data_IF_704457969040
#
_entry.id   IF_704457969040
#
_cell.length_a   1.000
_cell.length_b   1.000
_cell.length_c   1.000
_cell.angle_alpha   90.00
_cell.angle_beta   90.00
_cell.angle_gamma   90.00
#
_symmetry.space_group_name_H-M   'P 1'
#
loop_
_entity.id
_entity.type
_entity.pdbx_description
1 polymer ?
#
# COMPACT_ATOMS: atom_id res chain seq x y z
N UNK A 1 69.85 22.96 -11.31
CA UNK A 1 68.31 22.13 -10.42
C UNK A 1 67.32 22.48 -11.17
N UNK A 2 67.28 21.45 -11.81
CA UNK A 2 66.01 20.21 -11.39
C UNK A 2 64.67 20.78 -11.68
N UNK A 3 64.11 20.20 -12.81
CA UNK A 3 63.14 19.11 -12.94
C UNK A 3 61.81 19.57 -11.82
N UNK A 4 60.75 19.41 -12.81
CA UNK A 4 60.04 18.37 -14.31
C UNK A 4 58.18 18.17 -14.24
N UNK A 5 57.67 18.14 -15.01
CA UNK A 5 56.94 17.12 -15.08
C UNK A 5 55.41 17.91 -14.48
N UNK A 6 54.16 18.27 -15.98
CA UNK A 6 52.95 17.99 -15.51
C UNK A 6 52.50 16.66 -14.73
N UNK A 7 50.91 17.14 -14.44
CA UNK A 7 50.01 16.12 -14.33
C UNK A 7 49.03 17.31 -13.73
N UNK A 8 48.09 17.60 -14.99
CA UNK A 8 46.59 16.64 -15.42
C UNK A 8 46.28 15.99 -14.82
N UNK A 9 45.31 16.13 -13.75
CA UNK A 9 44.46 15.32 -12.74
C UNK A 9 42.91 15.94 -12.95
N UNK A 10 42.19 15.28 -14.05
CA UNK A 10 40.13 15.22 -13.81
C UNK A 10 40.05 15.06 -12.38
N UNK A 11 39.10 15.71 -11.94
CA UNK A 11 38.12 15.95 -10.82
C UNK A 11 37.09 15.64 -11.67
N UNK A 12 36.73 13.98 -12.17
CA UNK A 12 35.40 13.65 -11.94
C UNK A 12 34.69 13.84 -11.25
N UNK A 13 33.28 14.49 -11.50
CA UNK A 13 32.45 13.68 -10.40
C UNK A 13 32.48 12.45 -9.79
N UNK A 14 32.33 12.66 -8.40
CA UNK A 14 31.60 11.81 -7.38
C UNK A 14 30.26 11.93 -6.58
N UNK A 15 29.52 11.93 -7.52
CA UNK A 15 28.27 11.95 -7.43
C UNK A 15 28.11 10.15 -6.42
N UNK A 16 28.42 10.58 -5.09
CA UNK A 16 27.96 9.36 -3.83
C UNK A 16 27.01 9.16 -4.07
N UNK A 17 26.62 8.32 -5.32
CA UNK A 17 24.74 7.43 -4.83
C UNK A 17 24.83 6.82 -3.63
N UNK A 18 24.97 7.47 -2.14
CA UNK A 18 24.24 6.99 -1.05
C UNK A 18 23.68 5.84 -0.96
N UNK A 19 24.53 4.43 -0.81
CA UNK A 19 23.77 3.44 -0.98
C UNK A 19 22.88 3.49 0.49
N UNK A 20 21.67 3.66 0.33
CA UNK A 20 20.79 4.04 1.24
C UNK A 20 20.77 2.31 1.73
N UNK A 21 21.54 2.59 3.42
CA UNK A 21 21.86 0.95 4.19
C UNK A 21 20.11 0.83 5.03
N UNK A 22 19.21 0.42 4.39
CA UNK A 22 18.15 -0.06 4.67
C UNK A 22 17.55 -0.79 5.84
N UNK A 23 17.79 -0.89 7.16
CA UNK A 23 17.76 -1.01 8.19
C UNK A 23 16.90 -2.78 8.15
N UNK A 24 17.71 -3.84 8.30
CA UNK A 24 16.84 -4.87 8.38
C UNK A 24 15.43 -5.18 9.79
N UNK A 25 15.81 -4.17 10.47
CA UNK A 25 14.86 -4.14 11.25
C UNK A 25 13.77 -3.12 10.99
N UNK A 26 13.42 -2.38 9.62
CA UNK A 26 13.09 -1.48 9.26
C UNK A 26 12.19 -2.20 8.00
N UNK A 27 12.45 -2.93 7.16
CA UNK A 27 12.12 -4.03 6.53
C UNK A 27 11.26 -4.93 6.95
N UNK A 28 11.53 -5.60 8.45
CA UNK A 28 10.78 -6.06 8.92
C UNK A 28 9.08 -5.20 9.60
N UNK A 29 9.52 -4.36 9.83
CA UNK A 29 8.54 -3.50 10.26
C UNK A 29 7.44 -3.18 9.17
N UNK A 30 7.91 -3.10 7.92
CA UNK A 30 6.90 -3.04 6.82
C UNK A 30 6.20 -4.40 6.75
N UNK A 31 6.94 -5.49 6.50
CA UNK A 31 6.65 -6.85 6.35
C UNK A 31 5.17 -6.99 7.43
N UNK A 32 5.34 -6.73 8.54
CA UNK A 32 5.06 -6.99 10.19
C UNK A 32 2.99 -5.72 9.68
N UNK A 33 3.63 -4.83 9.09
CA UNK A 33 2.28 -3.75 8.78
C UNK A 33 1.21 -4.26 7.27
N UNK A 34 2.34 -4.80 6.68
CA UNK A 34 1.41 -5.36 5.16
C UNK A 34 0.81 -6.53 5.82
N UNK A 35 1.32 -7.10 6.45
CA UNK A 35 0.69 -8.54 7.14
C UNK A 35 -0.53 -8.37 7.73
N UNK A 36 -0.37 -6.71 8.82
CA UNK A 36 -1.59 -6.63 9.62
C UNK A 36 -2.71 -6.03 8.89
N UNK A 37 -2.21 -5.35 7.94
CA UNK A 37 -3.32 -4.82 6.59
C UNK A 37 -4.16 -5.96 6.07
N UNK A 38 -3.26 -7.04 5.40
CA UNK A 38 -3.72 -7.95 4.95
C UNK A 38 -4.81 -8.94 5.90
N UNK A 39 -4.58 -9.17 7.43
CA UNK A 39 -5.17 -9.29 8.26
C UNK A 39 -6.83 -9.01 8.12
N UNK A 40 -6.45 -7.75 8.39
CA UNK A 40 -7.65 -6.49 8.79
C UNK A 40 -8.69 -6.70 7.85
N UNK A 41 -8.01 -6.46 6.72
CA UNK A 41 -8.77 -6.90 4.87
C UNK A 41 -9.43 -8.17 4.98
N UNK A 42 -8.69 -9.23 5.22
CA UNK A 42 -9.32 -10.72 5.05
C UNK A 42 -10.48 -11.11 6.12
N UNK A 43 -10.41 -10.39 7.01
CA UNK A 43 -11.49 -10.14 8.69
C UNK A 43 -12.66 -9.92 8.05
N UNK A 44 -12.41 -8.44 7.89
CA UNK A 44 -13.68 -7.82 7.24
C UNK A 44 -14.30 -8.09 6.18
N UNK A 45 -13.74 -8.56 5.33
CA UNK A 45 -14.24 -9.50 4.00
C UNK A 45 -15.29 -10.62 4.23
N UNK A 46 -14.39 -11.67 5.62
CA UNK A 46 -15.43 -12.68 5.94
C UNK A 46 -16.94 -12.32 6.23
N UNK A 47 -16.66 -11.39 7.27
CA UNK A 47 -18.13 -10.83 7.81
C UNK A 47 -19.05 -9.85 6.81
N UNK A 48 -18.40 -9.63 5.69
CA UNK A 48 -19.11 -8.88 4.49
C UNK A 48 -19.52 -9.70 3.75
N UNK A 49 -19.02 -10.79 3.51
CA UNK A 49 -19.31 -12.36 2.74
C UNK A 49 -21.01 -12.22 2.59
N UNK A 50 -21.82 -12.30 1.15
CA UNK A 50 -22.91 -12.83 1.13
C UNK A 50 -23.19 -14.15 1.36
N UNK A 51 -22.06 -14.97 1.40
CA UNK A 51 -21.98 -16.21 1.64
C UNK A 51 -22.30 -16.96 3.05
N UNK A 52 -22.25 -15.85 4.11
CA UNK A 52 -22.98 -16.04 5.49
C UNK A 52 -24.28 -16.58 5.36
N UNK A 53 -25.27 -15.89 4.16
CA UNK A 53 -26.63 -16.55 4.11
C UNK A 53 -27.39 -16.37 5.58
N UNK A 54 -26.87 -15.04 6.32
CA UNK A 54 -27.92 -14.55 7.19
C UNK A 54 -27.68 -13.19 7.54
N UNK A 55 -28.35 -12.56 8.05
CA UNK A 55 -28.00 -11.19 8.48
C UNK A 55 -27.26 -10.99 10.03
N UNK A 56 -25.85 -10.19 9.88
CA UNK A 56 -25.43 -10.16 11.06
C UNK A 56 -25.96 -9.54 12.39
N UNK A 57 -25.65 -10.47 13.33
CA UNK A 57 -26.24 -9.95 14.74
C UNK A 57 -25.02 -8.46 15.57
N UNK A 58 -26.44 -7.71 16.16
CA UNK A 58 -25.60 -6.50 16.73
C UNK A 58 -24.32 -6.93 17.47
N UNK A 59 -23.37 -7.53 17.82
CA UNK A 59 -22.56 -7.94 17.77
C UNK A 59 -21.49 -7.74 17.13
N UNK A 60 -21.75 -8.72 15.72
CA UNK A 60 -20.91 -8.81 14.57
C UNK A 60 -20.95 -7.39 14.18
N UNK A 61 -21.86 -6.65 14.19
CA UNK A 61 -22.08 -5.16 13.34
C UNK A 61 -21.10 -4.20 14.10
N UNK A 62 -21.29 -4.10 15.23
CA UNK A 62 -20.56 -3.42 16.09
C UNK A 62 -18.82 -3.70 15.85
N UNK A 63 -18.31 -5.47 15.72
CA UNK A 63 -17.32 -5.71 15.52
C UNK A 63 -16.36 -5.33 13.93
N UNK A 64 -17.33 -5.14 12.90
CA UNK A 64 -17.23 -4.56 11.56
C UNK A 64 -16.89 -3.24 11.80
N UNK A 65 -17.41 -2.02 12.48
CA UNK A 65 -17.21 -0.93 12.51
C UNK A 65 -16.80 -0.50 12.98
N UNK A 66 -16.08 -1.63 14.23
CA UNK A 66 -14.70 -1.41 14.77
C UNK A 66 -13.57 -1.82 13.81
N UNK A 67 -13.86 -2.95 12.94
CA UNK A 67 -12.58 -3.48 12.26
C UNK A 67 -12.11 -2.30 10.80
N UNK A 68 -13.15 -1.84 10.44
CA UNK A 68 -13.24 -0.96 9.43
C UNK A 68 -12.55 0.44 10.26
N UNK A 69 -12.84 0.86 11.32
CA UNK A 69 -11.76 1.81 12.23
C UNK A 69 -10.13 1.54 11.67
N UNK A 70 -10.27 0.63 12.24
CA UNK A 70 -8.48 -0.10 12.30
C UNK A 70 -8.12 -0.27 10.92
N UNK A 71 -9.04 -0.87 9.72
CA UNK A 71 -8.69 -0.87 8.76
C UNK A 71 -8.07 0.55 8.08
N UNK A 72 -8.98 1.88 8.45
CA UNK A 72 -8.23 2.65 7.87
C UNK A 72 -7.25 3.37 8.23
N UNK A 73 -6.48 2.65 9.70
CA UNK A 73 -5.67 3.78 10.33
C UNK A 73 -4.92 3.26 9.45
N UNK A 74 -4.44 1.42 9.49
CA UNK A 74 -3.40 0.72 8.90
C UNK A 74 -3.47 1.25 7.88
N UNK A 75 -4.37 1.69 6.41
CA UNK A 75 -4.47 1.90 5.15
C UNK A 75 -3.40 2.98 5.03
N UNK A 76 -3.73 4.16 6.03
CA UNK A 76 -3.13 5.31 6.38
C UNK A 76 -1.55 5.01 6.51
N UNK A 77 -1.15 4.25 7.52
CA UNK A 77 0.08 3.99 7.61
C UNK A 77 0.84 3.41 6.36
N UNK A 78 0.00 2.18 5.86
CA UNK A 78 0.79 1.66 4.85
C UNK A 78 1.18 2.69 3.44
N UNK A 79 0.20 3.18 3.30
CA UNK A 79 0.17 4.36 2.14
C UNK A 79 1.72 5.33 2.55
N UNK A 80 1.45 5.82 3.32
CA UNK A 80 2.05 6.80 3.84
C UNK A 80 4.16 6.28 4.24
N UNK A 81 3.87 4.56 4.37
CA UNK A 81 5.28 4.03 4.06
C UNK A 81 5.73 3.95 2.72
N UNK A 82 4.88 3.48 1.32
CA UNK A 82 5.12 3.14 0.43
C UNK A 82 5.81 4.69 -0.06
N UNK A 83 5.08 5.88 0.44
CA UNK A 83 5.38 6.93 -0.07
C UNK A 83 6.75 7.33 0.52
N UNK A 84 6.72 7.27 1.66
CA UNK A 84 8.13 7.82 2.36
C UNK A 84 9.32 7.30 1.83
N UNK A 85 9.60 5.75 1.73
CA UNK A 85 10.29 5.13 1.19
C UNK A 85 10.30 4.39 -0.30
N UNK A 86 9.67 5.04 -0.94
CA UNK A 86 9.93 5.13 -1.99
C UNK A 86 9.76 4.10 -2.36
N UNK A 87 8.91 2.99 -2.43
CA UNK A 87 9.25 1.51 -2.43
C UNK A 87 8.70 1.19 -4.10
N UNK A 88 8.34 1.76 -4.78
CA UNK A 88 8.09 2.01 -5.96
C UNK A 88 9.77 2.85 -6.96
N UNK A 89 10.30 3.93 -6.03
CA UNK A 89 11.61 4.74 -6.38
C UNK A 89 12.88 4.05 -6.62
N UNK A 90 13.12 2.80 -6.06
CA UNK A 90 14.35 1.65 -6.55
C UNK A 90 14.27 1.25 -7.90
N UNK A 91 12.75 0.39 -7.78
CA UNK A 91 12.21 -0.48 -8.96
C UNK A 91 12.37 1.03 -10.43
N UNK A 92 12.33 2.18 -9.74
CA UNK A 92 12.07 3.16 -10.41
C UNK A 92 13.73 3.82 -11.67
N UNK A 93 14.30 3.94 -10.42
CA UNK A 93 16.01 4.00 -11.01
C UNK A 93 16.71 2.96 -11.50
N UNK A 94 15.91 1.63 -11.40
CA UNK A 94 16.51 0.50 -11.97
C UNK A 94 16.02 0.55 -13.34
N UNK A 95 14.42 0.86 -13.35
CA UNK A 95 13.57 1.16 -14.98
C UNK A 95 13.14 2.56 -14.92
N UNK A 96 13.91 3.29 -15.49
CA UNK A 96 12.81 4.76 -15.80
C UNK A 96 11.52 4.99 -16.59
N UNK A 97 11.95 3.82 -17.35
CA UNK A 97 10.65 3.96 -18.14
C UNK A 97 9.05 3.38 -17.45
N UNK A 98 9.68 3.01 -15.95
CA UNK A 98 8.11 2.44 -15.23
C UNK A 98 7.80 3.95 -14.15
N UNK A 99 8.41 5.01 -14.87
CA UNK A 99 7.92 6.26 -13.86
C UNK A 99 6.80 6.84 -13.36
N UNK A 100 6.01 6.71 -15.05
CA UNK A 100 4.78 7.26 -15.19
C UNK A 100 3.71 5.93 -14.36
N UNK A 101 4.26 4.32 -14.56
CA UNK A 101 3.16 3.74 -13.96
C UNK A 101 3.16 3.71 -12.88
N UNK A 102 4.32 3.97 -12.03
CA UNK A 102 4.29 4.17 -10.58
C UNK A 102 3.54 5.50 -10.22
N UNK A 103 3.55 6.28 -10.99
CA UNK A 103 3.02 7.78 -10.02
C UNK A 103 1.78 7.56 -10.54
N UNK A 104 0.81 6.87 -11.39
CA UNK A 104 -0.27 6.35 -11.47
C UNK A 104 -1.05 5.87 -10.64
N UNK A 105 -0.20 4.97 -10.06
CA UNK A 105 -0.44 4.13 -8.85
C UNK A 105 -0.71 4.43 -7.87
N UNK A 106 0.59 5.31 -7.71
CA UNK A 106 0.68 6.63 -6.37
C UNK A 106 0.00 7.22 -6.44
N UNK A 107 -0.93 7.72 -7.19
CA UNK A 107 -1.81 8.18 -7.52
C UNK A 107 -3.48 7.91 -7.11
N UNK A 108 -3.81 6.74 -6.92
CA UNK A 108 -4.74 6.52 -6.58
C UNK A 108 -4.95 5.84 -5.12
N UNK A 109 -4.07 6.11 -4.64
CA UNK A 109 -3.90 6.16 -2.76
C UNK A 109 -4.53 6.94 -2.23
N UNK A 110 -5.13 8.08 -2.53
CA UNK A 110 -5.82 9.26 -2.14
C UNK A 110 -7.07 9.19 -2.09
N UNK A 111 -7.47 8.45 -3.90
CA UNK A 111 -8.88 8.23 -3.82
C UNK A 111 -9.47 6.99 -3.26
N UNK A 112 -8.86 5.67 -2.95
CA UNK A 112 -8.89 4.56 -1.77
C UNK A 112 -8.99 5.00 -0.37
N UNK A 113 -7.83 5.96 -0.09
CA UNK A 113 -8.15 6.26 1.25
C UNK A 113 -9.36 6.89 1.54
N UNK A 114 -9.87 8.00 0.75
CA UNK A 114 -11.32 8.73 0.86
C UNK A 114 -12.14 7.81 0.84
N UNK A 115 -12.19 6.57 -0.13
CA UNK A 115 -13.64 5.71 0.35
C UNK A 115 -13.60 5.10 0.78
N UNK A 116 -12.89 4.62 1.82
CA UNK A 116 -12.51 3.66 2.94
C UNK A 116 -13.62 4.63 3.87
N UNK A 117 -12.80 6.04 3.83
CA UNK A 117 -12.75 6.79 4.87
C UNK A 117 -14.37 6.95 4.94
N UNK A 118 -15.69 7.02 3.79
CA UNK A 118 -16.45 7.23 3.50
C UNK A 118 -17.25 5.77 4.44
N UNK A 119 -16.84 4.91 3.91
CA UNK A 119 -17.56 3.27 4.49
C UNK A 119 -17.32 3.77 5.81
N UNK A 120 -16.62 3.71 6.52
CA UNK A 120 -16.08 3.98 8.16
C UNK A 120 -17.23 5.17 8.41
N UNK A 121 -17.55 6.54 7.85
CA UNK A 121 -18.12 7.30 8.43
C UNK A 121 -19.46 6.71 8.14
N UNK A 122 -19.91 6.32 6.86
CA UNK A 122 -21.09 5.05 6.69
C UNK A 122 -21.58 4.44 8.06
N UNK A 123 -20.91 3.93 8.58
CA UNK A 123 -20.88 2.67 9.73
C UNK A 123 -21.02 2.88 10.68
N UNK A 124 -20.49 4.41 11.68
CA UNK A 124 -20.84 4.86 12.51
C UNK A 124 -21.70 5.04 13.54
N UNK A 125 -23.01 5.30 12.76
CA UNK A 125 -24.18 5.15 13.39
C UNK A 125 -24.54 3.48 13.85
N UNK A 126 -24.22 2.46 13.42
CA UNK A 126 -24.45 1.33 13.58
C UNK A 126 -23.84 0.92 15.30
N UNK A 127 -23.34 1.86 15.99
CA UNK A 127 -22.66 1.48 17.00
C UNK A 127 -23.94 1.82 18.25
N UNK A 128 -24.90 2.85 17.54
CA UNK A 128 -25.43 3.50 18.92
C UNK A 128 -27.06 3.10 18.37
N UNK A 129 -27.26 2.43 17.28
CA UNK A 129 -28.53 2.37 17.05
C UNK A 129 -29.11 0.77 16.75
N UNK A 130 -29.98 0.02 17.71
CA UNK A 130 -30.50 -1.08 18.15
C UNK A 130 -31.21 -2.03 17.09
N UNK A 131 -31.09 -1.08 15.57
CA UNK A 131 -32.28 -1.76 14.74
C UNK A 131 -31.06 -1.53 13.51
N UNK A 132 -30.19 -2.12 13.11
CA UNK A 132 -28.86 -1.64 12.01
C UNK A 132 -29.57 -2.76 10.67
N UNK A 133 -30.52 -3.05 10.67
CA UNK A 133 -30.87 -4.04 9.75
C UNK A 133 -30.57 -3.89 8.00
N UNK A 134 -30.88 -2.27 7.93
CA UNK A 134 -31.55 -1.93 6.51
C UNK A 134 -30.49 -1.30 5.91
N UNK A 135 -29.12 -0.86 6.57
CA UNK A 135 -28.08 -0.14 6.16
C UNK A 135 -26.57 -1.15 6.16
N UNK A 136 -26.91 -2.69 7.03
CA UNK A 136 -25.35 -3.25 7.07
C UNK A 136 -25.20 -3.70 5.48
N UNK A 137 -26.32 -3.99 5.02
CA UNK A 137 -26.26 -5.06 3.67
C UNK A 137 -25.20 -3.93 2.37
N UNK A 138 -26.07 -2.74 2.70
CA UNK A 138 -25.08 -1.66 1.78
C UNK A 138 -23.74 -1.40 2.37
N UNK A 139 -23.63 -1.35 3.31
CA UNK A 139 -22.03 -1.15 4.13
C UNK A 139 -21.33 -2.37 3.77
N UNK A 140 -22.14 -3.76 3.49
CA UNK A 140 -21.19 -5.19 3.23
C UNK A 140 -20.61 -4.93 1.46
N UNK A 141 -22.00 -4.17 1.15
CA UNK A 141 -21.45 -3.92 -0.52
C UNK A 141 -20.49 -3.08 -1.00
N UNK A 142 -20.79 -1.75 0.09
CA UNK A 142 -19.95 -0.59 -0.11
C UNK A 142 -18.14 -1.40 0.14
N UNK A 143 -18.06 -2.18 1.30
CA UNK A 143 -16.74 -2.54 1.40
C UNK A 143 -16.30 -3.86 0.36
N UNK A 144 -17.13 -4.81 -0.37
CA UNK A 144 -16.59 -5.69 -0.95
C UNK A 144 -16.52 -4.64 -2.23
N UNK A 145 -16.78 -3.51 -2.73
CA UNK A 145 -16.11 -3.16 -3.76
C UNK A 145 -15.04 -2.60 -3.75
N UNK A 146 -14.83 -1.58 -2.66
CA UNK A 146 -13.36 -1.52 -1.76
C UNK A 146 -12.47 -2.42 -2.14
N UNK A 147 -12.61 -3.24 -1.52
CA UNK A 147 -12.00 -4.59 -1.35
C UNK A 147 -11.47 -5.02 -2.72
N UNK A 148 -12.20 -5.24 -3.80
CA UNK A 148 -11.64 -5.62 -4.90
C UNK A 148 -10.61 -4.67 -5.60
N UNK A 149 -11.20 -3.35 -5.62
CA UNK A 149 -10.29 -2.07 -6.05
C UNK A 149 -9.01 -2.04 -5.41
N UNK A 150 -9.10 -2.43 -4.56
CA UNK A 150 -7.77 -2.56 -3.48
C UNK A 150 -6.48 -3.65 -3.79
N UNK A 151 -7.12 -4.52 -4.02
CA UNK A 151 -6.89 -5.74 -4.73
C UNK A 151 -6.00 -5.50 -5.91
N UNK A 152 -7.17 -4.93 -6.84
CA UNK A 152 -6.59 -4.83 -8.48
C UNK A 152 -5.15 -3.46 -8.32
N UNK A 153 -5.24 -2.79 -7.24
CA UNK A 153 -4.16 -2.16 -6.96
C UNK A 153 -3.24 -2.36 -7.01
N UNK A 154 -2.95 -3.24 -5.27
CA UNK A 154 -1.81 -4.28 -4.84
C UNK A 154 -1.52 -5.51 -6.02
N UNK A 155 -2.49 -5.79 -7.16
CA UNK A 155 -2.16 -6.72 -7.72
C UNK A 155 -1.02 -6.19 -9.11
N UNK A 156 -1.31 -4.66 -9.40
CA UNK A 156 -0.40 -3.67 -10.77
C UNK A 156 0.56 -3.64 -9.56
N UNK A 157 0.82 -3.28 -8.69
CA UNK A 157 2.18 -2.58 -7.74
C UNK A 157 2.38 -4.00 -7.67
N UNK A 158 2.07 -4.62 -7.43
CA UNK A 158 3.38 -6.20 -7.75
C UNK A 158 3.81 -6.68 -8.68
N UNK A 159 3.01 -6.27 -9.82
CA UNK A 159 3.51 -6.75 -11.34
C UNK A 159 4.62 -6.00 -11.63
N UNK A 160 4.12 -4.35 -11.53
CA UNK A 160 4.94 -3.36 -11.44
C UNK A 160 6.52 -3.58 -11.19
N UNK A 161 6.55 -4.13 -9.64
CA UNK A 161 8.23 -4.52 -8.80
C UNK A 161 8.86 -5.77 -9.81
N UNK A 162 7.84 -6.64 -10.36
CA UNK A 162 8.50 -7.76 -10.91
C UNK A 162 9.03 -7.18 -12.07
N UNK A 163 8.40 -6.45 -13.20
CA UNK A 163 9.02 -6.15 -14.39
C UNK A 163 9.92 -5.20 -13.91
N UNK A 164 10.43 -4.36 -12.94
CA UNK A 164 11.81 -3.58 -12.60
C UNK A 164 12.81 -4.96 -12.31
N UNK A 165 12.16 -6.13 -11.96
CA UNK A 165 13.14 -6.87 -11.28
C UNK A 165 13.63 -7.73 -12.87
N UNK A 166 12.92 -8.12 -13.29
CA UNK A 166 12.91 -8.77 -14.91
C UNK A 166 14.38 -8.29 -15.69
N UNK A 167 13.75 -6.77 -15.24
CA UNK A 167 14.62 -5.62 -16.60
C UNK A 167 16.23 -5.61 -16.51
N UNK A 168 16.11 -5.71 -14.91
CA UNK A 168 17.81 -5.51 -14.05
C UNK A 168 18.49 -6.59 -14.82
N UNK A 169 17.94 -7.80 -14.75
CA UNK A 169 18.48 -9.46 -14.76
C UNK A 169 19.15 -9.43 -16.19
N UNK A 170 18.69 -8.75 -17.39
CA UNK A 170 18.40 -8.65 -18.40
C UNK A 170 19.61 -8.43 -19.29
N UNK A 171 20.57 -7.63 -18.67
CA UNK A 171 21.88 -7.01 -18.98
C UNK A 171 22.71 -7.78 -19.46
N UNK A 172 22.94 -9.14 -19.71
CA UNK A 172 24.17 -9.72 -19.95
C UNK A 172 24.24 -10.63 -21.01
N UNK A 173 25.29 -9.79 -22.20
CA UNK A 173 25.56 -10.48 -23.24
C UNK A 173 26.88 -9.84 -23.23
#
# INVERSE_FOLDING_TARGET
MSNRQQLQTDRRTATRKGVVTINAAFLREIKEDNRELHQLLERTRYLTEPSLGRPLHANEVRGLVKLLSRLKDRLAMHFALEEAYGYFEDAVTAAPRLTVESEMLRAEHGPLFIELCHIVEYSEPFLYREAATVGVSELCTMFTAFHQRFYEHEQRETELILAAFDDDLGCGD
#
